data_IF_512944896723
#
_entry.id   IF_512944896723
#
_cell.length_a   1.000
_cell.length_b   1.000
_cell.length_c   1.000
_cell.angle_alpha   90.00
_cell.angle_beta   90.00
_cell.angle_gamma   90.00
#
_symmetry.space_group_name_H-M   'P 1'
#
loop_
_entity.id
_entity.type
_entity.pdbx_description
1 polymer ?
#
# COMPACT_ATOMS: atom_id res chain seq x y z
N UNK A 1 15.06 -3.97 -27.36
CA UNK A 1 14.78 -5.28 -26.27
C UNK A 1 13.12 -5.00 -26.04
N UNK A 2 12.19 -5.56 -26.71
CA UNK A 2 10.56 -5.20 -26.99
C UNK A 2 10.30 -4.99 -26.18
N UNK A 3 9.27 -3.90 -25.73
CA UNK A 3 7.99 -3.75 -25.04
C UNK A 3 7.33 -4.64 -25.76
N UNK A 4 6.60 -5.57 -25.48
CA UNK A 4 5.30 -6.31 -25.83
C UNK A 4 4.15 -5.94 -25.14
N UNK A 5 3.95 -5.11 -26.03
CA UNK A 5 2.36 -4.74 -26.14
C UNK A 5 1.10 -5.93 -26.47
N UNK A 6 0.71 -6.56 -25.17
CA UNK A 6 -0.10 -7.63 -25.47
C UNK A 6 -1.61 -6.88 -25.60
N UNK A 7 -1.70 -6.70 -27.23
CA UNK A 7 -3.19 -6.47 -27.80
C UNK A 7 -4.10 -7.92 -27.89
N UNK A 8 -4.97 -7.71 -27.30
CA UNK A 8 -6.18 -8.94 -27.21
C UNK A 8 -6.44 -8.61 -29.14
N UNK A 9 -6.92 -10.12 -29.44
CA UNK A 9 -7.76 -9.94 -30.75
C UNK A 9 -8.94 -9.46 -30.93
N UNK A 10 -9.03 -9.10 -29.77
CA UNK A 10 -11.03 -8.60 -30.16
C UNK A 10 -11.05 -7.38 -29.10
N UNK A 11 -10.03 -6.59 -29.20
CA UNK A 11 -10.42 -4.61 -28.76
C UNK A 11 -10.78 -4.53 -27.56
N UNK A 12 -10.87 -5.61 -26.58
CA UNK A 12 -10.60 -4.95 -25.22
C UNK A 12 -9.74 -4.71 -24.58
N UNK A 13 -10.44 -3.38 -23.92
CA UNK A 13 -9.22 -2.71 -22.76
C UNK A 13 -8.90 -3.06 -21.68
N UNK A 14 -7.77 -3.63 -21.38
CA UNK A 14 -7.13 -3.86 -19.93
C UNK A 14 -7.51 -3.50 -18.96
N UNK A 15 -8.66 -3.31 -18.77
CA UNK A 15 -9.63 -2.85 -17.18
C UNK A 15 -8.55 -3.06 -16.34
N UNK A 16 -7.95 -2.10 -15.41
CA UNK A 16 -6.96 -2.62 -14.56
C UNK A 16 -7.73 -3.40 -13.17
N UNK A 17 -6.87 -4.00 -12.24
CA UNK A 17 -7.66 -3.93 -10.73
C UNK A 17 -8.01 -3.60 -9.69
N UNK A 18 -8.71 -3.05 -9.38
CA UNK A 18 -9.04 -1.80 -7.86
C UNK A 18 -7.57 -1.54 -7.39
N UNK A 19 -7.32 -0.43 -7.31
CA UNK A 19 -6.12 -0.17 -6.31
C UNK A 19 -6.23 -0.67 -5.09
N UNK A 20 -5.10 -0.99 -4.41
CA UNK A 20 -4.79 -1.78 -2.93
C UNK A 20 -4.47 -0.65 -2.25
N UNK A 21 -5.40 -0.89 -1.17
CA UNK A 21 -5.80 0.34 -0.25
C UNK A 21 -5.19 -0.65 1.13
N UNK A 22 -4.28 0.26 1.78
CA UNK A 22 -3.90 -0.22 2.99
C UNK A 22 -4.70 -0.52 4.29
N UNK A 23 -4.74 -2.03 4.83
CA UNK A 23 -5.68 -1.82 5.98
C UNK A 23 -7.32 -2.02 5.36
N UNK A 24 -7.52 -2.67 3.99
CA UNK A 24 -8.44 -2.55 3.52
C UNK A 24 -8.49 -4.15 2.74
N UNK A 25 -10.06 -5.10 2.79
CA UNK A 25 -9.85 -5.44 1.73
C UNK A 25 -10.98 -5.59 0.48
N UNK A 26 -11.01 -5.84 -0.85
CA UNK A 26 -12.02 -5.59 -1.42
C UNK A 26 -13.00 -6.72 -1.49
N UNK A 27 -14.46 -6.42 -1.53
CA UNK A 27 -15.48 -7.29 -0.83
C UNK A 27 -15.39 -8.09 -2.51
N UNK A 28 -15.81 -9.53 -2.34
CA UNK A 28 -15.58 -10.76 -3.77
C UNK A 28 -14.80 -10.00 -4.98
N UNK A 29 -13.48 -9.89 -4.77
CA UNK A 29 -13.01 -9.49 -5.50
C UNK A 29 -13.03 -10.67 -7.09
N UNK A 30 -13.05 -10.14 -7.54
CA UNK A 30 -12.98 -10.21 -9.48
C UNK A 30 -11.72 -10.42 -9.83
N UNK A 31 -11.08 -11.49 -10.43
CA UNK A 31 -10.12 -11.59 -11.70
C UNK A 31 -10.18 -10.57 -12.98
N UNK A 32 -10.96 -9.85 -13.17
CA UNK A 32 -11.47 -8.88 -14.14
C UNK A 32 -12.82 -7.61 -13.73
N UNK A 33 -12.61 -6.68 -14.21
CA UNK A 33 -13.68 -5.33 -14.05
C UNK A 33 -13.56 -4.97 -15.42
N UNK A 34 -15.34 -4.69 -15.85
CA UNK A 34 -15.75 -4.01 -16.87
C UNK A 34 -15.74 -2.19 -16.08
N UNK A 35 -15.98 -1.64 -17.52
CA UNK A 35 -16.23 0.22 -17.63
C UNK A 35 -17.64 0.01 -16.91
N UNK A 36 -17.44 0.77 -15.87
CA UNK A 36 -19.03 1.01 -14.91
C UNK A 36 -19.11 -0.01 -14.05
N UNK A 37 -18.30 -0.71 -13.88
CA UNK A 37 -18.37 -1.85 -13.12
C UNK A 37 -17.74 -1.17 -11.83
N UNK A 38 -18.07 -1.88 -10.08
CA UNK A 38 -18.15 -1.09 -9.10
C UNK A 38 -16.72 -2.54 -8.29
N UNK A 39 -16.13 -1.77 -7.23
CA UNK A 39 -15.28 -2.70 -6.22
C UNK A 39 -15.63 -2.21 -4.94
N UNK A 40 -15.85 -2.66 -4.06
CA UNK A 40 -16.38 -2.37 -2.92
C UNK A 40 -15.46 -2.49 -1.70
N UNK A 41 -15.01 -1.79 -0.94
CA UNK A 41 -13.56 -1.60 -0.11
C UNK A 41 -14.71 -2.12 1.46
N UNK A 42 -13.60 -2.95 2.12
CA UNK A 42 -14.13 -2.77 4.00
C UNK A 42 -12.56 -3.10 4.64
N UNK A 43 -12.53 -1.49 5.38
CA UNK A 43 -11.82 -1.83 6.41
C UNK A 43 -11.57 -2.68 7.50
N UNK A 44 -10.27 -3.31 7.29
CA UNK A 44 -10.03 -4.14 8.56
C UNK A 44 -9.89 -3.41 9.65
N UNK A 45 -10.58 -4.02 10.91
CA UNK A 45 -10.56 -3.41 12.19
C UNK A 45 -9.32 -3.76 12.32
N UNK A 46 -9.20 -2.72 13.82
CA UNK A 46 -10.06 -1.74 14.43
C UNK A 46 -10.34 -0.50 13.34
N UNK A 47 -9.97 -0.41 12.13
CA UNK A 47 -9.80 0.80 11.37
C UNK A 47 -10.95 1.53 10.76
N UNK A 48 -11.75 2.98 10.85
CA UNK A 48 -12.46 3.20 10.04
C UNK A 48 -12.34 3.74 8.74
N UNK A 49 -13.37 3.86 8.09
CA UNK A 49 -13.60 3.65 6.57
C UNK A 49 -13.60 5.50 6.20
N UNK A 50 -12.85 6.16 5.58
CA UNK A 50 -12.79 7.28 4.72
C UNK A 50 -13.24 7.77 3.44
N UNK A 51 -14.06 8.62 3.17
CA UNK A 51 -14.22 8.13 1.40
C UNK A 51 -15.43 7.29 1.01
N UNK A 52 -15.33 7.40 -0.10
CA UNK A 52 -16.60 6.11 -1.10
C UNK A 52 -16.49 5.00 -0.38
N UNK A 53 -17.14 3.94 0.07
CA UNK A 53 -16.93 2.49 -0.39
C UNK A 53 -16.82 1.63 -1.05
N UNK A 54 -17.24 2.40 -2.28
CA UNK A 54 -17.07 1.65 -3.61
C UNK A 54 -16.29 2.49 -5.04
N UNK A 55 -15.36 1.78 -5.34
CA UNK A 55 -14.77 2.50 -6.80
C UNK A 55 -15.61 2.12 -7.40
N UNK A 56 -15.42 3.36 -9.02
CA UNK A 56 -15.88 2.99 -10.45
C UNK A 56 -14.81 2.83 -11.03
N UNK A 57 -14.89 1.52 -12.01
CA UNK A 57 -13.76 2.24 -13.29
C UNK A 57 -14.62 2.64 -14.33
N UNK A 58 -13.70 3.68 -14.46
CA UNK A 58 -13.97 4.57 -15.52
C UNK A 58 -13.25 4.44 -16.46
N UNK A 59 -13.60 3.77 -17.80
CA UNK A 59 -12.22 3.64 -18.72
C UNK A 59 -11.55 3.24 -18.47
N UNK A 60 -11.57 2.30 -17.60
CA UNK A 60 -9.95 1.54 -17.45
C UNK A 60 -8.98 2.49 -16.43
N UNK A 61 -9.58 4.05 -15.46
CA UNK A 61 -9.28 3.78 -14.51
C UNK A 61 -10.34 4.00 -13.26
N UNK A 62 -10.01 3.63 -12.07
CA UNK A 62 -10.69 3.88 -11.29
C UNK A 62 -10.78 5.13 -10.20
N UNK A 63 -12.28 5.64 -10.05
CA UNK A 63 -12.07 6.25 -8.90
C UNK A 63 -11.33 6.34 -7.79
N UNK A 64 -10.90 7.04 -6.82
CA UNK A 64 -10.61 7.67 -6.24
C UNK A 64 -10.64 6.59 -4.73
N UNK A 65 -10.03 5.78 -4.36
CA UNK A 65 -10.17 4.63 -3.30
C UNK A 65 -10.71 5.33 -2.10
N UNK A 66 -11.58 4.81 -0.96
CA UNK A 66 -11.29 5.09 0.46
C UNK A 66 -9.94 5.07 0.85
N UNK A 67 -9.80 5.68 2.03
CA UNK A 67 -8.38 5.27 3.20
C UNK A 67 -9.28 4.62 4.74
N UNK A 68 -8.57 3.54 4.97
CA UNK A 68 -8.97 3.15 5.94
C UNK A 68 -7.38 3.28 7.31
N UNK A 69 -8.06 4.15 8.07
CA UNK A 69 -7.16 5.23 8.98
C UNK A 69 -8.10 4.58 10.50
N UNK A 70 -7.01 4.83 11.93
CA UNK A 70 -7.76 4.99 12.88
C UNK A 70 -8.40 6.46 13.50
N UNK A 71 -9.59 6.11 13.74
CA UNK A 71 -10.48 7.49 14.20
C UNK A 71 -10.00 8.22 14.90
N UNK A 72 -9.05 8.01 15.71
CA UNK A 72 -8.01 9.01 17.25
C UNK A 72 -6.41 9.02 16.27
N UNK A 73 -6.31 8.88 14.81
CA UNK A 73 -5.07 9.27 14.32
C UNK A 73 -3.94 8.19 14.96
N UNK A 74 -4.24 7.27 15.57
CA UNK A 74 -3.13 6.33 15.98
C UNK A 74 -2.55 4.97 15.05
N UNK A 75 -1.58 4.88 15.19
CA UNK A 75 -0.99 3.96 14.15
C UNK A 75 -0.65 2.56 14.84
N UNK A 76 -1.13 1.61 14.39
CA UNK A 76 -0.41 0.41 14.99
C UNK A 76 0.95 -0.35 14.60
N UNK A 77 1.44 -0.97 14.52
CA UNK A 77 2.93 -1.68 14.70
C UNK A 77 3.07 -0.86 13.24
N UNK A 78 4.67 -0.48 13.02
CA UNK A 78 5.13 -0.49 11.92
C UNK A 78 5.13 -1.50 10.96
N UNK A 79 4.99 -0.85 9.06
CA UNK A 79 5.22 -2.19 8.28
C UNK A 79 6.55 -3.09 8.38
N UNK A 80 6.43 -4.15 8.15
CA UNK A 80 7.78 -4.90 8.26
C UNK A 80 8.21 -4.24 7.02
N UNK A 81 9.73 -4.71 6.67
CA UNK A 81 10.07 -4.55 5.25
C UNK A 81 11.44 -6.05 4.88
N UNK A 82 11.39 -6.11 3.73
CA UNK A 82 12.19 -7.13 3.38
C UNK A 82 13.83 -6.81 3.59
N UNK A 83 14.60 -7.48 4.67
CA UNK A 83 16.22 -7.55 4.85
C UNK A 83 16.14 -6.36 5.71
N UNK A 84 15.18 -6.04 6.40
CA UNK A 84 15.49 -4.84 7.44
C UNK A 84 14.66 -4.83 8.80
N UNK A 85 14.63 -4.25 9.42
CA UNK A 85 13.77 -4.04 11.19
C UNK A 85 13.71 -2.83 11.46
N UNK A 86 12.76 -2.32 12.19
CA UNK A 86 13.01 -1.22 12.98
C UNK A 86 13.61 -1.24 14.47
N UNK A 87 14.88 -0.40 14.74
CA UNK A 87 16.00 -0.53 15.77
C UNK A 87 15.01 -0.36 17.17
N UNK A 88 13.63 -0.31 17.19
CA UNK A 88 13.33 -0.30 18.58
C UNK A 88 12.23 -1.64 18.53
N UNK A 89 11.66 -1.78 20.12
CA UNK A 89 10.55 -2.86 20.15
C UNK A 89 9.24 -2.67 19.51
N UNK A 90 8.60 -3.35 18.76
CA UNK A 90 7.08 -3.04 18.50
C UNK A 90 6.32 -2.59 19.66
N UNK A 91 5.56 -1.92 19.69
CA UNK A 91 4.27 -1.55 20.24
C UNK A 91 2.82 -2.07 19.89
N UNK A 92 2.08 -2.17 20.37
CA UNK A 92 0.94 -2.22 19.52
C UNK A 92 -0.03 -0.91 19.41
N UNK A 93 0.01 -0.09 19.99
CA UNK A 93 -0.06 0.99 19.19
C UNK A 93 0.81 2.54 19.52
N UNK A 94 1.07 3.33 18.62
CA UNK A 94 1.00 4.46 18.55
C UNK A 94 0.32 5.71 18.08
N UNK A 95 1.03 6.37 19.12
CA UNK A 95 0.07 8.04 19.01
C UNK A 95 0.41 8.74 17.35
N UNK A 96 -0.57 9.83 17.73
CA UNK A 96 -0.26 10.00 15.86
C UNK A 96 1.08 11.14 16.32
N UNK A 97 1.97 11.34 15.52
CA UNK A 97 3.18 12.03 15.29
C UNK A 97 4.39 11.08 16.12
N UNK A 98 4.08 9.90 16.38
CA UNK A 98 5.43 9.02 16.69
C UNK A 98 6.09 8.51 16.00
N UNK A 99 7.99 8.36 15.97
CA UNK A 99 8.25 7.96 14.79
C UNK A 99 9.06 6.67 15.41
N UNK A 100 9.10 6.37 14.07
CA UNK A 100 10.31 4.64 14.46
C UNK A 100 11.26 4.85 13.32
N UNK A 101 12.63 3.98 13.39
CA UNK A 101 13.57 3.91 12.53
C UNK A 101 13.89 2.94 12.12
N UNK A 102 13.93 2.29 10.73
CA UNK A 102 14.69 1.16 10.49
C UNK A 102 16.22 0.96 10.49
N UNK A 103 16.43 -0.01 10.73
CA UNK A 103 17.55 -0.18 10.16
C UNK A 103 17.95 -1.61 9.06
N UNK A 104 18.41 -1.72 7.53
CA UNK A 104 18.89 -2.70 7.19
C UNK A 104 19.75 -3.52 7.84
N UNK A 105 19.43 -4.81 7.41
CA UNK A 105 20.31 -6.31 8.03
C UNK A 105 22.10 -6.33 7.26
N UNK A 106 22.25 -7.36 7.65
CA UNK A 106 24.17 -7.02 7.02
C UNK A 106 24.15 -7.21 5.22
N UNK A 107 24.82 -6.86 5.19
CA UNK A 107 25.16 -6.96 3.29
C UNK A 107 24.25 -5.78 2.65
N UNK A 108 22.88 -5.71 3.46
CA UNK A 108 21.95 -4.34 2.59
C UNK A 108 22.18 -3.28 2.83
N UNK A 109 21.67 -2.03 1.77
CA UNK A 109 22.00 -0.28 2.42
C UNK A 109 20.46 -0.04 1.94
N UNK A 110 20.24 0.79 2.60
CA UNK A 110 19.03 1.69 3.14
C UNK A 110 18.77 2.42 1.99
N UNK A 111 17.63 2.37 1.17
CA UNK A 111 17.37 3.57 0.16
C UNK A 111 15.88 4.04 0.79
N UNK A 112 15.82 5.48 0.70
CA UNK A 112 14.67 6.80 1.51
C UNK A 112 15.04 6.93 2.94
N UNK A 113 14.11 7.85 3.18
CA UNK A 113 13.74 8.07 4.29
C UNK A 113 14.39 6.47 5.50
N UNK A 114 15.15 6.84 6.17
CA UNK A 114 15.35 5.93 7.61
C UNK A 114 14.28 6.24 8.89
N UNK A 115 13.45 6.97 8.95
CA UNK A 115 12.41 7.23 10.31
C UNK A 115 11.27 7.54 9.49
N UNK A 116 10.37 6.38 9.58
CA UNK A 116 9.19 6.97 9.54
C UNK A 116 7.75 7.80 10.78
N UNK A 117 6.91 8.60 9.94
CA UNK A 117 5.64 8.91 11.17
C UNK A 117 4.59 8.24 11.07
N UNK A 118 4.14 8.49 11.87
CA UNK A 118 2.72 8.33 12.17
C UNK A 118 1.73 9.66 11.94
N UNK A 119 1.63 9.06 10.64
CA UNK A 119 0.22 10.93 10.54
C UNK A 119 -1.29 9.89 10.12
N UNK A 120 -2.11 10.68 10.57
CA UNK A 120 -3.52 10.04 10.80
C UNK A 120 -3.77 8.76 10.64
N UNK A 121 -3.31 8.08 11.16
CA UNK A 121 -3.99 7.04 11.63
C UNK A 121 -2.98 5.56 10.49
N UNK A 122 -1.99 6.41 9.83
CA UNK A 122 -1.15 5.97 8.95
C UNK A 122 0.43 5.94 8.87
N UNK A 123 1.50 5.13 9.06
CA UNK A 123 2.85 5.16 9.21
C UNK A 123 3.03 5.85 7.66
N UNK A 124 4.15 7.08 6.84
CA UNK A 124 4.82 7.27 6.16
C UNK A 124 5.42 6.36 5.35
N UNK A 125 5.82 6.12 3.85
CA UNK A 125 6.46 5.05 3.41
C UNK A 125 7.52 4.53 4.39
N UNK A 126 7.93 3.31 4.20
CA UNK A 126 9.01 3.31 4.72
C UNK A 126 10.21 2.60 3.63
N UNK A 127 11.32 2.64 4.35
CA UNK A 127 12.44 2.00 3.30
C UNK A 127 12.56 1.19 2.71
N UNK A 128 13.59 0.92 1.59
CA UNK A 128 13.65 -0.12 0.92
C UNK A 128 15.07 -0.55 1.88
N UNK A 129 15.52 -1.65 2.15
CA UNK A 129 17.04 -2.44 2.29
C UNK A 129 17.52 -3.09 0.77
N UNK A 130 18.34 -2.56 -0.26
CA UNK A 130 18.92 -3.07 -1.71
C UNK A 130 20.04 -4.04 -1.39
N UNK A 131 20.39 -4.96 -1.87
CA UNK A 131 21.39 -5.56 -1.76
C UNK A 131 22.75 -4.73 -2.16
N UNK A 132 23.76 -5.05 -1.15
CA UNK A 132 24.70 -4.34 -1.84
C UNK A 132 25.21 -4.27 -3.98
N UNK A 133 24.98 -6.26 -4.43
CA UNK A 133 25.25 -6.29 -5.31
C UNK A 133 24.13 -5.78 -6.78
N UNK A 134 22.90 -4.99 -6.28
CA UNK A 134 21.96 -4.72 -6.59
C UNK A 134 21.77 -3.00 -7.05
N UNK A 135 23.04 -2.63 -6.86
CA UNK A 135 23.60 -1.11 -7.03
C UNK A 135 24.70 -0.95 -7.83
N UNK A 136 24.40 -1.89 -8.23
CA UNK A 136 26.01 -1.69 -9.36
C UNK A 136 25.48 -2.39 -10.93
N UNK A 137 24.13 -2.72 -10.74
CA UNK A 137 23.37 -2.93 -12.08
C UNK A 137 22.61 -2.02 -12.97
#
# INVERSE_FOLDING_TARGET
>A
MLTVDFKSPLGYIWNPKPPKVKNAIILSEKLSYLPGQTARYECNKPFDLFGEVEVTCLNGTWTEPPKCADSEGKCGPPPPIDNGDITSFPLPVYAPGSTVEYKCQAFYVLEGQRTITCRDGQWSSPPKCLGKYSIFS
#
